data_IF_761436663517
#
_entry.id   IF_761436663517
#
_cell.length_a   1.000
_cell.length_b   1.000
_cell.length_c   1.000
_cell.angle_alpha   90.00
_cell.angle_beta   90.00
_cell.angle_gamma   90.00
#
_symmetry.space_group_name_H-M   'P 1'
#
loop_
_entity.id
_entity.type
_entity.pdbx_description
1 polymer ?
#
# COMPACT_ATOMS: atom_id res chain seq x y z
N UNK A 1 2.66 7.94 -9.54
CA UNK A 1 2.17 6.45 -9.63
C UNK A 1 1.52 6.25 -8.69
N UNK A 2 0.07 5.39 -9.58
CA UNK A 2 -1.10 5.61 -8.76
C UNK A 2 -1.31 4.87 -7.72
N UNK A 3 -2.01 5.49 -6.59
CA UNK A 3 -2.43 4.67 -5.23
C UNK A 3 -2.87 3.19 -5.44
N UNK A 4 -3.40 2.95 -6.18
CA UNK A 4 -3.93 1.34 -6.81
C UNK A 4 -2.43 0.60 -7.07
N UNK A 5 -1.71 1.20 -7.62
CA UNK A 5 0.02 0.60 -8.06
C UNK A 5 0.48 0.74 -6.54
N UNK A 6 0.38 1.59 -6.02
CA UNK A 6 1.36 1.54 -4.56
C UNK A 6 0.56 0.66 -4.11
N UNK A 7 -0.66 0.41 -3.45
CA UNK A 7 -1.19 -0.58 -2.93
C UNK A 7 -0.73 -2.43 -3.38
N UNK A 8 -0.95 -2.36 -4.78
CA UNK A 8 -0.24 -3.43 -4.96
C UNK A 8 1.17 -3.69 -4.61
N UNK A 9 1.93 -3.16 -5.21
CA UNK A 9 3.26 -2.61 -4.51
C UNK A 9 3.68 -3.45 -3.13
N UNK A 10 2.87 -2.64 -2.49
CA UNK A 10 2.90 -2.55 -0.61
C UNK A 10 2.19 -4.37 -0.43
N UNK A 11 1.36 -4.96 -1.11
CA UNK A 11 0.84 -6.22 -1.25
C UNK A 11 2.01 -7.28 -1.22
N UNK A 12 2.58 -7.07 -2.51
CA UNK A 12 3.86 -7.78 -2.60
C UNK A 12 4.77 -7.57 -2.19
N UNK A 13 4.98 -6.44 -1.13
CA UNK A 13 6.19 -6.34 -0.31
C UNK A 13 6.23 -7.25 0.99
N UNK A 14 5.12 -7.10 1.16
CA UNK A 14 4.05 -8.10 2.47
C UNK A 14 4.45 -9.15 2.37
N UNK A 15 3.74 -9.82 1.24
CA UNK A 15 4.05 -10.99 1.25
C UNK A 15 5.62 -11.78 1.31
N UNK A 16 6.28 -10.97 0.51
CA UNK A 16 8.54 -11.40 0.31
C UNK A 16 8.36 -11.23 1.62
N UNK A 17 8.34 -10.13 2.55
CA UNK A 17 8.55 -10.03 3.68
C UNK A 17 8.34 -11.68 4.65
N UNK A 18 6.69 -11.66 4.44
CA UNK A 18 6.20 -12.89 5.59
C UNK A 18 6.99 -14.39 4.91
N UNK A 19 7.42 -14.52 3.44
CA UNK A 19 7.88 -15.93 2.96
C UNK A 19 8.81 -15.49 4.01
N UNK A 20 9.85 -14.76 3.60
CA UNK A 20 11.54 -14.58 4.44
C UNK A 20 11.69 -14.91 5.85
N UNK A 21 10.71 -13.97 7.01
CA UNK A 21 10.48 -14.31 8.09
C UNK A 21 10.01 -16.02 8.45
N UNK A 22 8.84 -16.41 7.92
CA UNK A 22 8.43 -18.17 7.93
C UNK A 22 9.99 -18.93 7.53
N UNK A 23 10.34 -18.80 6.37
CA UNK A 23 11.75 -19.10 5.99
C UNK A 23 12.69 -19.32 6.89
N UNK A 24 13.05 -18.40 7.41
CA UNK A 24 14.44 -17.65 8.13
C UNK A 24 13.83 -18.64 9.91
N UNK A 25 12.93 -18.18 10.07
CA UNK A 25 12.28 -18.84 11.19
C UNK A 25 12.28 -20.42 11.43
N UNK A 26 11.97 -21.22 9.88
CA UNK A 26 11.86 -22.52 10.07
C UNK A 26 13.50 -22.94 9.32
N UNK A 27 14.54 -22.23 8.85
CA UNK A 27 16.07 -22.51 9.18
C UNK A 27 16.60 -22.69 10.09
N UNK A 28 16.64 -21.63 11.00
CA UNK A 28 17.26 -21.67 12.34
C UNK A 28 16.55 -22.31 13.36
N UNK A 29 15.56 -22.89 13.21
CA UNK A 29 14.88 -23.26 14.62
C UNK A 29 15.67 -24.30 15.34
N UNK A 30 16.26 -24.42 16.33
CA UNK A 30 16.77 -24.94 17.48
C UNK A 30 16.24 -26.33 17.54
N UNK A 31 16.99 -27.58 17.27
CA UNK A 31 16.70 -28.75 17.98
C UNK A 31 15.32 -28.68 19.28
N UNK A 32 14.18 -29.32 19.27
CA UNK A 32 13.55 -29.43 20.68
C UNK A 32 13.81 -30.62 21.21
N UNK A 33 13.63 -31.40 22.01
CA UNK A 33 13.98 -32.70 23.07
C UNK A 33 12.11 -32.59 23.43
N UNK A 34 11.67 -33.58 22.75
CA UNK A 34 10.04 -33.74 22.22
C UNK A 34 9.50 -34.53 23.90
N UNK A 35 11.01 -35.89 24.11
CA UNK A 35 10.64 -36.53 25.32
C UNK A 35 11.80 -36.70 25.89
N UNK A 36 12.29 -37.45 27.18
CA UNK A 36 13.22 -37.24 28.02
C UNK A 36 14.41 -38.20 28.09
N UNK A 37 13.53 -39.01 26.79
CA UNK A 37 13.93 -40.43 27.41
C UNK A 37 15.07 -40.52 25.41
N UNK A 38 15.01 -39.09 25.10
CA UNK A 38 15.62 -38.89 23.60
C UNK A 38 17.47 -38.18 23.67
N UNK A 39 18.32 -38.99 23.40
CA UNK A 39 19.18 -38.34 23.22
C UNK A 39 19.03 -36.69 22.87
N UNK A 40 20.72 -35.68 23.59
CA UNK A 40 21.10 -34.49 23.74
C UNK A 40 20.72 -34.38 21.96
N UNK A 41 20.27 -33.16 21.62
CA UNK A 41 20.77 -32.98 19.90
C UNK A 41 21.85 -31.82 20.26
N UNK A 42 22.47 -31.88 18.89
CA UNK A 42 23.66 -31.00 18.73
C UNK A 42 23.52 -29.55 19.21
N UNK A 43 24.44 -28.99 19.18
CA UNK A 43 24.78 -27.41 20.06
C UNK A 43 24.12 -26.86 18.86
N UNK A 44 23.06 -25.93 18.85
CA UNK A 44 22.36 -25.21 17.74
C UNK A 44 23.28 -23.82 17.79
N UNK A 45 23.71 -23.40 16.55
CA UNK A 45 24.00 -22.06 16.24
C UNK A 45 23.43 -21.39 17.15
N UNK A 46 23.87 -19.95 17.03
CA UNK A 46 23.82 -18.73 17.93
C UNK A 46 22.33 -18.09 16.63
N UNK A 47 21.36 -18.15 17.77
CA UNK A 47 20.24 -17.37 17.00
C UNK A 47 20.11 -16.08 16.35
N UNK A 48 19.85 -15.79 15.25
CA UNK A 48 20.37 -14.37 14.86
C UNK A 48 19.22 -13.36 15.07
N UNK A 49 19.17 -12.01 14.98
CA UNK A 49 18.24 -11.17 15.19
C UNK A 49 17.56 -10.90 14.08
N UNK A 50 18.04 -11.51 12.84
CA UNK A 50 17.49 -11.18 11.51
C UNK A 50 15.56 -11.48 11.68
N UNK A 51 15.23 -12.11 12.42
CA UNK A 51 13.33 -12.30 11.99
C UNK A 51 12.88 -11.60 12.80
N UNK A 52 13.57 -11.04 14.15
CA UNK A 52 12.97 -9.53 14.89
C UNK A 52 12.88 -8.39 13.69
N UNK A 53 14.11 -7.87 12.85
CA UNK A 53 14.45 -7.23 11.86
C UNK A 53 13.00 -7.14 11.06
N UNK A 54 13.23 -8.78 10.45
CA UNK A 54 12.08 -8.49 9.74
C UNK A 54 10.56 -8.83 10.13
N UNK A 55 10.37 -9.14 11.33
CA UNK A 55 9.04 -8.73 11.74
C UNK A 55 8.72 -7.31 12.18
N UNK A 56 9.62 -6.67 12.60
CA UNK A 56 9.41 -5.30 12.67
C UNK A 56 9.23 -5.18 11.39
N UNK A 57 9.97 -4.84 10.30
CA UNK A 57 9.18 -4.38 8.78
C UNK A 57 8.16 -5.14 8.28
N UNK A 58 7.53 -6.34 8.84
CA UNK A 58 6.34 -7.05 8.57
C UNK A 58 5.59 -5.87 8.83
N UNK A 59 5.32 -5.42 10.34
CA UNK A 59 4.47 -4.54 11.02
C UNK A 59 4.63 -3.10 10.42
N UNK A 60 5.38 -2.78 9.91
CA UNK A 60 5.88 -1.31 8.95
C UNK A 60 5.17 -0.98 7.75
N UNK A 61 5.40 -2.00 6.96
CA UNK A 61 4.73 -2.78 5.83
C UNK A 61 3.19 -3.01 5.83
N UNK A 62 2.49 -3.03 7.10
CA UNK A 62 1.33 -3.56 7.24
C UNK A 62 0.68 -1.78 7.63
N UNK A 63 1.23 -0.93 8.26
CA UNK A 63 0.86 0.28 8.48
C UNK A 63 0.55 1.16 7.41
N UNK A 64 2.02 0.83 6.86
CA UNK A 64 1.97 1.65 5.22
C UNK A 64 0.53 0.97 4.21
N UNK A 65 0.44 -0.04 4.18
CA UNK A 65 -1.03 -0.74 3.61
C UNK A 65 -2.13 -0.29 4.27
N UNK A 66 -2.37 0.35 5.92
CA UNK A 66 -3.35 0.47 6.43
C UNK A 66 -3.23 2.49 5.80
N UNK A 67 -2.40 3.09 5.71
CA UNK A 67 -2.11 4.33 5.03
C UNK A 67 -2.47 4.54 3.31
N UNK A 68 -2.18 3.37 3.02
CA UNK A 68 -2.53 3.91 1.24
C UNK A 68 -3.94 3.29 1.30
N UNK A 69 -4.59 2.35 2.13
CA UNK A 69 -6.09 2.18 2.02
C UNK A 69 -7.38 3.29 2.48
N UNK A 70 -6.48 4.23 3.81
CA UNK A 70 -6.89 5.05 4.24
C UNK A 70 -7.01 6.61 3.20
N UNK A 71 -5.96 6.65 2.22
CA UNK A 71 -6.04 7.64 1.27
C UNK A 71 -6.69 7.11 -0.37
N UNK A 72 -7.40 6.13 -0.23
CA UNK A 72 -8.33 5.86 -1.17
C UNK A 72 -9.15 6.95 -1.73
N UNK A 73 -9.50 7.40 -2.60
CA UNK A 73 -10.36 8.52 -2.84
C UNK A 73 -11.64 7.56 -3.05
N UNK A 74 -12.23 7.47 -2.37
CA UNK A 74 -13.46 6.41 -2.12
C UNK A 74 -14.72 7.95 -2.07
N UNK A 75 -15.59 7.45 -2.72
CA UNK A 75 -16.57 8.38 -3.01
C UNK A 75 -17.75 7.96 -1.74
N UNK A 76 -17.88 8.87 -0.68
CA UNK A 76 -19.08 8.32 0.01
C UNK A 76 -20.03 7.85 -0.09
N UNK A 77 -20.69 7.89 -1.27
CA UNK A 77 -21.82 7.49 -1.94
C UNK A 77 -21.90 6.46 -3.14
N UNK A 78 -20.21 5.72 -3.33
CA UNK A 78 -20.55 5.19 -4.38
C UNK A 78 -20.16 5.75 -5.74
N UNK A 79 -20.14 4.45 -6.71
CA UNK A 79 -20.25 5.14 -7.96
C UNK A 79 -21.24 6.29 -8.53
N UNK A 80 -22.29 5.87 -8.03
CA UNK A 80 -22.94 7.29 -8.37
C UNK A 80 -22.71 8.41 -8.55
N UNK A 81 -22.73 8.50 -6.69
CA UNK A 81 -22.20 10.06 -6.75
C UNK A 81 -21.29 10.30 -7.23
N UNK A 82 -19.97 9.53 -7.41
CA UNK A 82 -19.03 9.73 -8.00
C UNK A 82 -19.38 9.99 -9.73
N UNK A 83 -20.61 9.45 -10.25
CA UNK A 83 -20.81 10.03 -11.61
C UNK A 83 -21.63 11.40 -11.64
N UNK A 84 -21.90 11.79 -10.60
CA UNK A 84 -23.08 13.05 -10.05
C UNK A 84 -21.68 13.78 -10.21
N UNK A 85 -20.84 13.39 -9.50
CA UNK A 85 -19.70 14.86 -9.18
C UNK A 85 -18.96 15.01 -10.10
N UNK A 86 -18.31 13.87 -11.15
CA UNK A 86 -17.51 14.43 -12.89
C UNK A 86 -18.63 15.02 -13.52
N UNK A 87 -20.03 14.46 -14.04
CA UNK A 87 -20.76 15.46 -14.65
C UNK A 87 -20.69 16.67 -14.72
N UNK A 88 -20.92 17.20 -12.79
CA UNK A 88 -20.90 18.41 -12.37
C UNK A 88 -19.20 19.20 -12.82
N UNK A 89 -18.56 18.42 -12.26
CA UNK A 89 -17.46 19.45 -12.87
C UNK A 89 -17.00 19.27 -14.30
N UNK A 90 -17.47 18.51 -15.13
CA UNK A 90 -17.74 18.69 -16.92
C UNK A 90 -18.23 19.43 -16.84
N UNK A 91 -19.27 20.50 -16.38
CA UNK A 91 -20.41 21.51 -16.66
C UNK A 91 -19.79 22.40 -16.17
N UNK A 92 -18.67 22.55 -15.28
CA UNK A 92 -18.60 23.85 -14.74
C UNK A 92 -17.25 23.64 -15.24
N UNK A 93 -15.91 22.54 -15.85
CA UNK A 93 -15.14 22.93 -17.05
C UNK A 93 -15.89 23.96 -17.68
N UNK A 94 -16.87 23.33 -19.18
CA UNK A 94 -17.25 23.91 -19.99
C UNK A 94 -17.27 25.48 -19.90
N UNK A 95 -18.39 25.53 -18.45
CA UNK A 95 -18.69 27.07 -18.47
C UNK A 95 -17.26 27.80 -18.43
N UNK A 96 -16.23 27.28 -18.09
CA UNK A 96 -15.13 28.03 -17.62
C UNK A 96 -14.63 28.51 -19.00
N UNK A 97 -13.86 27.28 -19.53
CA UNK A 97 -13.56 27.48 -21.00
C UNK A 97 -14.69 28.34 -21.70
N UNK A 98 -15.67 28.12 -21.57
CA UNK A 98 -16.49 29.50 -22.65
C UNK A 98 -16.27 30.91 -22.27
N UNK A 99 -16.26 31.27 -21.16
CA UNK A 99 -15.97 32.38 -20.56
C UNK A 99 -14.57 32.77 -20.62
N UNK A 100 -13.69 31.68 -20.41
CA UNK A 100 -12.40 32.42 -20.89
C UNK A 100 -12.42 32.59 -22.88
N UNK A 101 -13.13 31.95 -23.26
CA UNK A 101 -13.05 32.26 -24.65
C UNK A 101 -13.45 33.32 -25.09
N UNK A 102 -14.67 33.91 -24.39
CA UNK A 102 -15.02 35.36 -24.58
C UNK A 102 -14.72 36.44 -24.01
N UNK A 103 -13.46 35.99 -23.14
CA UNK A 103 -12.62 37.38 -22.45
C UNK A 103 -11.36 37.20 -23.52
N UNK A 104 -10.67 36.20 -24.04
CA UNK A 104 -9.76 36.09 -24.82
C UNK A 104 -10.67 37.19 -26.08
N UNK A 105 -11.18 37.05 -27.13
CA UNK A 105 -11.92 37.43 -27.98
C UNK A 105 -12.00 38.94 -27.75
N UNK A 106 -12.80 39.04 -26.38
CA UNK A 106 -12.77 40.44 -25.73
C UNK A 106 -11.78 41.39 -25.96
N UNK A 107 -10.99 40.45 -25.59
CA UNK A 107 -9.13 41.57 -25.69
C UNK A 107 -8.64 41.43 -26.84
N UNK A 108 -8.72 40.43 -27.78
CA UNK A 108 -8.53 40.71 -29.34
C UNK A 108 -9.43 41.81 -30.00
N UNK A 109 -10.48 42.15 -29.72
CA UNK A 109 -11.20 43.42 -30.70
C UNK A 109 -11.41 45.07 -29.84
N UNK A 110 -10.10 44.71 -28.54
CA UNK A 110 -9.97 46.00 -27.76
C UNK A 110 -8.74 46.27 -28.77
N UNK A 111 -7.89 45.94 -29.55
CA UNK A 111 -6.46 46.55 -30.12
C UNK A 111 -6.99 47.17 -31.50
#
# INVERSE_FOLDING_TARGET
MDIISQLQEQVNSIAAITFNVFGTLQRDAPPVQLSPNYPDPPPSAPTTDEPKQLSADLVKAAKQFDALVGALPLSDGGEEAQLKIIAQLQKELKQVQELFGQAADNCLNLK
#
